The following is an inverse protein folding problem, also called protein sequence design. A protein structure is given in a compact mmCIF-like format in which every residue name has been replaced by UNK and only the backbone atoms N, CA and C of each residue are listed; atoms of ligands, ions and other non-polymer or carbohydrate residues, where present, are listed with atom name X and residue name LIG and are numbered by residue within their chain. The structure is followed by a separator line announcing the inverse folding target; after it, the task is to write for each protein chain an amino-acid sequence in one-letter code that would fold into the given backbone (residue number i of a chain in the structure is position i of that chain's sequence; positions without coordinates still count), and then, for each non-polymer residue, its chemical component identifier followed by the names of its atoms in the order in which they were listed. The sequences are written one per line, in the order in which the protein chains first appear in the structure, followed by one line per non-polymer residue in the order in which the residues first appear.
data_IF_813096776713
#
_entry.id   IF_813096776713
#
_cell.length_a   1.000
_cell.length_b   1.000
_cell.length_c   1.000
_cell.angle_alpha   90.00
_cell.angle_beta   90.00
_cell.angle_gamma   90.00
#
_symmetry.space_group_name_H-M   'P 1'
#
loop_
_entity.id
_entity.type
_entity.pdbx_description
1 polymer ?
#
# COMPACT_ATOMS: atom_id res chain seq x y z
N UNK A 1 -25.66 32.20 18.80
CA UNK A 1 -24.17 32.64 18.29
C UNK A 1 -23.61 31.63 18.57
N UNK A 2 -22.37 31.02 17.63
CA UNK A 2 -21.73 29.86 17.42
C UNK A 2 -20.71 30.12 17.62
N UNK A 3 -19.54 29.60 18.45
CA UNK A 3 -18.32 29.63 18.61
C UNK A 3 -17.47 28.79 17.82
N UNK A 4 -17.02 29.25 16.65
CA UNK A 4 -15.90 27.95 15.64
C UNK A 4 -14.74 28.12 16.67
N UNK A 5 -14.32 26.92 16.80
CA UNK A 5 -13.00 26.66 18.07
C UNK A 5 -12.36 25.65 17.54
N UNK A 6 -10.68 26.33 15.95
CA UNK A 6 -10.14 25.15 15.63
C UNK A 6 -8.95 24.40 17.02
N UNK A 7 -9.14 22.98 17.11
CA UNK A 7 -8.68 22.52 17.80
C UNK A 7 -7.32 21.94 16.68
N UNK A 8 -5.80 22.06 17.40
CA UNK A 8 -5.06 22.07 16.07
C UNK A 8 -4.77 19.88 16.63
N UNK A 9 -5.72 19.25 15.96
CA UNK A 9 -5.23 18.09 15.65
C UNK A 9 -3.26 18.00 15.88
N UNK A 10 -3.01 16.66 16.32
CA UNK A 10 -1.79 16.61 16.26
C UNK A 10 -1.62 15.34 15.48
N UNK A 11 -0.28 15.46 14.75
CA UNK A 11 0.40 14.20 14.25
C UNK A 11 -0.49 13.84 12.59
N UNK A 12 -0.53 14.35 11.84
CA UNK A 12 -1.17 14.08 10.49
C UNK A 12 -0.24 13.91 9.62
N UNK A 13 1.01 14.27 10.13
CA UNK A 13 2.44 13.94 8.77
C UNK A 13 2.39 12.70 8.10
N UNK A 14 2.73 12.71 7.19
CA UNK A 14 3.68 11.62 6.48
C UNK A 14 4.10 10.48 7.45
N UNK A 15 5.03 10.75 8.44
CA UNK A 15 5.95 10.16 9.75
C UNK A 15 4.93 9.37 10.83
N UNK A 16 3.80 10.47 11.19
CA UNK A 16 2.70 10.06 12.00
C UNK A 16 1.90 9.03 11.62
N UNK A 17 1.24 9.26 10.66
CA UNK A 17 0.92 8.34 9.64
C UNK A 17 1.15 6.70 9.77
N UNK A 18 2.87 6.52 9.51
CA UNK A 18 3.72 5.39 9.13
C UNK A 18 3.29 4.53 10.51
N UNK A 19 3.80 5.60 11.72
CA UNK A 19 4.24 5.21 12.87
C UNK A 19 2.50 4.62 13.68
N UNK A 20 1.42 5.32 13.33
CA UNK A 20 -0.22 5.01 13.28
C UNK A 20 -0.38 3.63 12.80
N UNK A 21 -0.38 3.25 11.83
CA UNK A 21 -0.02 2.06 11.10
C UNK A 21 0.84 0.78 11.37
N UNK A 22 1.74 1.20 11.96
CA UNK A 22 3.01 0.33 12.35
C UNK A 22 2.27 -0.13 14.00
N UNK A 23 1.93 1.19 14.82
CA UNK A 23 1.14 0.94 16.28
C UNK A 23 0.09 -0.16 15.97
N UNK A 24 -0.96 0.63 14.86
CA UNK A 24 -2.02 -0.46 14.86
C UNK A 24 -2.31 -1.92 14.75
N UNK A 25 -1.10 -2.12 13.47
CA UNK A 25 -0.52 -3.80 13.20
C UNK A 25 -0.32 -4.43 14.27
N UNK A 26 0.78 -4.01 15.32
CA UNK A 26 1.02 -4.48 16.45
C UNK A 26 0.11 -5.01 17.40
N UNK A 27 -0.85 -3.89 17.53
CA UNK A 27 -1.89 -4.38 18.51
C UNK A 27 -3.23 -4.83 18.18
N UNK A 28 -3.28 -4.82 16.31
CA UNK A 28 -4.53 -5.49 15.53
C UNK A 28 -3.86 -6.70 14.61
N UNK A 29 -3.48 -7.60 14.72
CA UNK A 29 -2.67 -8.28 13.68
C UNK A 29 -4.01 -8.95 12.39
N UNK A 30 -3.52 -8.82 11.50
CA UNK A 30 -4.22 -9.29 10.35
C UNK A 30 -4.50 -10.36 10.52
N UNK A 31 -6.20 -10.61 10.81
CA UNK A 31 -7.67 -11.55 10.80
C UNK A 31 -7.54 -12.05 9.27
N UNK A 32 -7.75 -13.51 9.02
CA UNK A 32 -7.92 -13.85 7.36
C UNK A 32 -9.11 -13.07 7.25
N UNK A 33 -10.34 -12.71 6.38
CA UNK A 33 -11.47 -12.48 6.11
C UNK A 33 -12.27 -13.75 5.80
N UNK A 34 -13.42 -13.67 6.01
CA UNK A 34 -13.96 -14.80 5.74
C UNK A 34 -14.40 -14.96 4.28
N UNK A 35 -14.39 -15.83 3.46
CA UNK A 35 -14.44 -15.98 2.06
C UNK A 35 -15.43 -15.01 1.10
N UNK A 36 -16.58 -15.18 1.85
CA UNK A 36 -17.74 -14.26 1.12
C UNK A 36 -16.91 -12.71 1.21
N UNK A 37 -16.27 -11.97 1.73
CA UNK A 37 -16.20 -10.43 2.10
C UNK A 37 -14.72 -10.71 1.44
N UNK A 38 -13.93 -11.66 1.33
CA UNK A 38 -12.67 -11.69 0.68
C UNK A 38 -12.67 -11.13 -0.51
N UNK A 39 -11.58 -10.08 -0.80
CA UNK A 39 -11.53 -9.30 -2.43
C UNK A 39 -11.06 -10.36 -2.83
N UNK A 40 -11.51 -10.75 -4.42
CA UNK A 40 -11.13 -11.30 -5.60
C UNK A 40 -9.48 -11.03 -5.38
N UNK A 41 -8.76 -11.82 -5.65
CA UNK A 41 -7.22 -12.33 -5.28
C UNK A 41 -6.73 -10.87 -6.43
N UNK A 42 -6.16 -10.16 -6.51
CA UNK A 42 -6.02 -9.00 -7.47
C UNK A 42 -4.85 -10.01 -8.34
N UNK A 43 -5.37 -10.83 -9.13
CA UNK A 43 -4.69 -12.01 -10.13
C UNK A 43 -3.52 -11.48 -10.89
N UNK A 44 -2.40 -12.30 -11.21
CA UNK A 44 -1.57 -12.12 -11.68
C UNK A 44 -0.71 -10.92 -12.42
N UNK A 45 -1.45 -9.95 -12.23
CA UNK A 45 -1.07 -8.16 -13.19
C UNK A 45 0.24 -7.64 -12.59
N UNK A 46 0.63 -8.13 -11.09
CA UNK A 46 2.12 -7.37 -10.82
C UNK A 46 3.18 -7.96 -10.84
N UNK A 47 2.88 -9.68 -11.56
CA UNK A 47 4.06 -10.46 -12.33
C UNK A 47 4.87 -10.17 -13.60
N UNK A 48 3.56 -9.63 -14.03
CA UNK A 48 3.87 -9.16 -15.91
C UNK A 48 4.24 -8.39 -15.70
N UNK A 49 4.88 -7.01 -14.98
CA UNK A 49 5.42 -5.73 -14.94
C UNK A 49 6.94 -6.01 -15.14
N UNK A 50 7.52 -7.61 -14.47
CA UNK A 50 8.74 -7.61 -14.01
C UNK A 50 9.53 -8.03 -15.09
N UNK A 51 8.71 -8.86 -16.30
CA UNK A 51 9.49 -10.07 -17.05
C UNK A 51 9.68 -8.54 -18.49
N UNK A 52 9.13 -7.78 -18.44
CA UNK A 52 9.51 -6.95 -19.69
C UNK A 52 10.93 -6.28 -19.79
N UNK A 53 11.53 -6.59 -18.73
CA UNK A 53 13.04 -5.47 -18.16
C UNK A 53 13.79 -5.97 -19.09
N UNK A 54 13.54 -7.32 -17.91
CA UNK A 54 15.07 -8.82 -18.52
C UNK A 54 14.83 -9.21 -20.21
N UNK A 55 13.74 -8.96 -20.88
CA UNK A 55 13.78 -9.77 -22.23
C UNK A 55 13.77 -8.11 -22.88
N UNK A 56 14.56 -7.39 -22.36
CA UNK A 56 15.32 -5.89 -23.46
C UNK A 56 17.04 -5.78 -23.54
N UNK A 57 17.50 -6.41 -22.79
CA UNK A 57 18.85 -6.58 -22.79
C UNK A 57 19.46 -7.32 -23.75
N UNK A 58 18.96 -8.06 -24.68
CA UNK A 58 19.87 -8.82 -25.31
C UNK A 58 19.24 -9.44 -26.98
N UNK A 59 19.77 -7.89 -27.08
CA UNK A 59 20.33 -7.62 -28.82
C UNK A 59 21.78 -7.25 -28.63
N UNK A 60 22.40 -8.22 -29.45
CA UNK A 60 23.64 -7.77 -29.98
C UNK A 60 23.39 -7.32 -31.05
N UNK A 61 24.57 -6.14 -31.14
CA UNK A 61 24.74 -5.28 -32.31
C UNK A 61 25.41 -6.19 -33.36
N UNK A 62 24.80 -6.25 -34.64
CA UNK A 62 25.93 -7.28 -35.40
C UNK A 62 25.32 -6.83 -36.71
N UNK A 63 26.52 -6.05 -37.61
CA UNK A 63 26.96 -5.86 -39.12
C UNK A 63 25.68 -4.80 -39.67
#
# INVERSE_FOLDING_TARGET
MIHQVSHQAAGTGPTDVRLALEVAYALHPPVPRAPEVAAPAASANRAAGRRTTARRRRTPVRG
#
